data_IF_417169130393
#
_entry.id   IF_417169130393
#
_cell.length_a   1.000
_cell.length_b   1.000
_cell.length_c   1.000
_cell.angle_alpha   90.00
_cell.angle_beta   90.00
_cell.angle_gamma   90.00
#
_symmetry.space_group_name_H-M   'P 1'
#
loop_
_entity.id
_entity.type
_entity.pdbx_description
1 polymer ?
#
# COMPACT_ATOMS: atom_id res chain seq x y z
N UNK A 1 58.32 15.92 37.04
CA UNK A 1 59.32 15.80 35.63
C UNK A 1 58.27 15.08 35.15
N UNK A 2 58.29 15.56 33.64
CA UNK A 2 58.32 14.86 32.22
C UNK A 2 58.52 13.19 32.26
N UNK A 3 58.07 12.03 32.04
CA UNK A 3 57.72 12.13 30.58
C UNK A 3 56.94 10.81 30.11
N UNK A 4 56.76 10.32 29.02
CA UNK A 4 56.33 9.27 28.29
C UNK A 4 55.00 8.29 28.25
N UNK A 5 54.11 8.35 28.00
CA UNK A 5 53.38 7.50 27.41
C UNK A 5 53.71 6.62 26.29
N UNK A 6 53.64 5.72 26.50
CA UNK A 6 53.86 4.31 25.18
C UNK A 6 52.10 3.80 24.74
N UNK A 7 51.68 4.13 23.79
CA UNK A 7 50.65 3.65 23.17
C UNK A 7 50.42 1.85 22.26
N UNK A 8 50.29 1.26 22.75
CA UNK A 8 50.07 0.38 21.99
C UNK A 8 48.89 -0.18 21.36
N UNK A 9 49.72 -0.49 19.95
CA UNK A 9 48.64 -0.20 18.58
C UNK A 9 47.73 -1.89 18.65
N UNK A 10 46.25 -1.70 17.99
CA UNK A 10 45.84 -2.47 18.17
C UNK A 10 45.34 -2.35 16.51
N UNK A 11 45.86 -3.07 15.55
CA UNK A 11 45.25 -3.00 13.89
C UNK A 11 44.03 -3.28 13.85
N UNK A 12 42.91 -2.10 13.39
CA UNK A 12 41.80 -2.31 12.32
C UNK A 12 41.94 -2.34 11.49
N UNK A 13 41.59 -3.75 10.95
CA UNK A 13 41.68 -3.49 8.97
C UNK A 13 40.43 -2.45 8.60
N UNK A 14 40.79 -1.87 7.89
CA UNK A 14 39.73 -1.17 7.42
C UNK A 14 38.76 -2.08 6.55
N UNK A 15 37.79 -1.61 6.24
CA UNK A 15 37.02 -2.50 5.18
C UNK A 15 36.74 -1.10 4.58
N UNK A 16 37.14 -1.40 3.45
CA UNK A 16 37.04 -0.29 1.96
C UNK A 16 35.41 -0.02 1.82
N UNK A 17 35.16 1.53 2.34
CA UNK A 17 33.19 2.04 1.63
C UNK A 17 34.12 2.59 0.33
N UNK A 18 32.99 2.41 -0.50
CA UNK A 18 32.91 3.09 -1.99
C UNK A 18 32.99 5.01 -1.85
N UNK A 19 33.83 5.12 -2.05
CA UNK A 19 34.55 6.71 -2.11
C UNK A 19 33.55 7.63 -3.06
N UNK A 20 32.65 7.92 -2.66
CA UNK A 20 31.52 9.09 -3.13
C UNK A 20 32.40 10.19 -2.35
N UNK A 21 33.32 10.93 -2.85
CA UNK A 21 33.57 12.08 -2.28
C UNK A 21 33.21 13.76 -3.30
N UNK A 22 32.42 14.11 -3.19
CA UNK A 22 31.78 15.36 -3.40
C UNK A 22 32.93 16.51 -2.70
N UNK A 23 33.52 16.80 -2.84
CA UNK A 23 34.00 18.05 -2.34
C UNK A 23 33.12 19.48 -3.02
N UNK A 24 32.47 19.78 -1.28
CA UNK A 24 31.61 20.95 -1.40
C UNK A 24 32.85 22.13 -0.99
N UNK A 25 32.56 22.88 -2.79
CA UNK A 25 32.85 23.80 -3.09
C UNK A 25 31.59 25.39 -3.16
N UNK A 26 32.04 26.01 -3.08
CA UNK A 26 30.97 27.26 -3.08
C UNK A 26 30.82 27.51 -4.43
N UNK A 27 29.32 26.97 -4.57
CA UNK A 27 28.31 26.90 -5.83
C UNK A 27 27.69 28.23 -6.57
N UNK A 28 28.14 28.48 -7.77
CA UNK A 28 27.51 29.08 -8.21
C UNK A 28 26.02 28.50 -8.86
N UNK A 29 25.25 29.76 -8.72
CA UNK A 29 23.71 29.53 -9.08
C UNK A 29 23.71 28.22 -10.47
N UNK A 30 24.36 28.44 -11.66
CA UNK A 30 25.26 27.50 -12.50
C UNK A 30 25.33 26.09 -12.51
N UNK A 31 25.89 26.37 -10.98
CA UNK A 31 26.06 25.22 -10.77
C UNK A 31 25.06 24.31 -10.17
N UNK A 32 24.72 25.09 -9.22
CA UNK A 32 23.37 24.58 -8.27
C UNK A 32 22.22 23.70 -9.84
N UNK A 33 21.91 24.53 -10.28
CA UNK A 33 21.13 24.19 -11.27
C UNK A 33 21.49 22.71 -12.28
N UNK A 34 22.73 22.53 -12.39
CA UNK A 34 23.47 21.57 -13.18
C UNK A 34 23.23 20.09 -12.02
N UNK A 35 23.95 20.19 -10.77
CA UNK A 35 23.81 19.24 -9.77
C UNK A 35 21.91 19.04 -9.90
N UNK A 36 21.46 20.09 -9.48
CA UNK A 36 19.94 19.54 -9.48
C UNK A 36 19.45 18.67 -10.78
N UNK A 37 20.06 19.13 -11.91
CA UNK A 37 19.29 18.27 -13.28
C UNK A 37 20.30 16.72 -13.03
N UNK A 38 21.30 16.68 -12.07
CA UNK A 38 22.35 15.17 -12.16
C UNK A 38 21.44 14.16 -11.27
N UNK A 39 21.05 15.14 -10.04
CA UNK A 39 20.52 14.89 -8.78
C UNK A 39 19.04 13.94 -9.41
N UNK A 40 18.65 14.35 -10.15
CA UNK A 40 17.41 14.14 -10.70
C UNK A 40 17.40 12.70 -11.75
N UNK A 41 18.31 12.68 -12.47
CA UNK A 41 18.88 11.85 -13.11
C UNK A 41 19.06 10.46 -12.82
N UNK A 42 19.67 10.28 -11.48
CA UNK A 42 20.33 9.30 -10.85
C UNK A 42 19.72 8.73 -9.53
N UNK A 43 18.43 9.78 -9.22
CA UNK A 43 18.02 9.50 -7.88
C UNK A 43 16.32 8.80 -8.48
N UNK A 44 16.08 7.77 -8.85
CA UNK A 44 14.94 7.14 -9.25
C UNK A 44 14.94 5.42 -8.72
N UNK A 45 13.90 4.76 -8.27
CA UNK A 45 13.71 3.81 -7.40
C UNK A 45 12.05 3.01 -7.89
N UNK A 46 11.83 2.20 -7.98
CA UNK A 46 10.47 1.53 -7.66
C UNK A 46 10.57 0.15 -7.02
N UNK A 47 10.30 0.16 -5.50
CA UNK A 47 10.42 -1.03 -4.79
C UNK A 47 9.41 -1.06 -3.72
N UNK A 48 8.91 -2.45 -3.30
CA UNK A 48 8.06 -2.96 -2.49
C UNK A 48 8.40 -2.76 -0.94
N UNK A 49 7.84 -2.18 -0.39
CA UNK A 49 7.85 -2.37 1.28
C UNK A 49 6.57 -3.28 2.07
N UNK A 50 7.15 -3.53 3.29
CA UNK A 50 5.94 -3.99 4.31
C UNK A 50 5.89 -3.09 5.12
N UNK A 51 4.24 -2.79 4.99
CA UNK A 51 3.69 -1.51 6.02
C UNK A 51 2.98 -2.75 7.04
N UNK A 52 3.36 -2.38 7.80
CA UNK A 52 2.85 -2.87 9.23
C UNK A 52 1.50 -2.58 9.66
N UNK A 53 1.22 -3.41 10.29
CA UNK A 53 -0.85 -3.13 11.07
C UNK A 53 -1.05 -1.91 11.76
N UNK A 54 -1.94 -0.67 11.67
CA UNK A 54 -1.91 0.22 12.24
C UNK A 54 -1.02 1.25 11.28
N UNK A 55 -0.15 0.97 11.11
CA UNK A 55 0.95 2.31 9.78
C UNK A 55 -0.04 2.45 8.93
N UNK A 56 -0.18 4.37 8.97
CA UNK A 56 -0.55 4.95 7.68
C UNK A 56 0.28 4.85 6.47
N UNK A 57 -0.32 5.02 5.69
CA UNK A 57 1.08 5.26 4.22
C UNK A 57 1.92 6.79 4.15
N UNK A 58 0.96 7.36 5.57
CA UNK A 58 1.38 8.89 5.20
C UNK A 58 2.44 8.82 6.36
N UNK A 59 2.60 7.82 7.41
CA UNK A 59 3.77 7.79 8.22
C UNK A 59 5.06 7.00 7.66
N UNK A 60 4.61 5.96 6.64
CA UNK A 60 5.63 5.64 5.72
C UNK A 60 6.36 6.11 5.07
N UNK A 61 5.30 6.46 3.94
CA UNK A 61 6.15 8.15 3.14
C UNK A 61 6.98 8.27 3.79
N UNK A 62 6.59 9.26 5.48
CA UNK A 62 7.62 10.14 5.95
C UNK A 62 8.72 9.28 6.50
N UNK A 63 8.79 8.11 6.88
CA UNK A 63 9.85 7.28 7.08
C UNK A 63 10.80 7.17 6.28
N UNK A 64 10.70 7.35 4.99
CA UNK A 64 11.18 6.84 3.58
C UNK A 64 11.71 8.20 3.69
N UNK A 65 11.18 9.22 3.43
CA UNK A 65 11.33 10.47 3.56
C UNK A 65 12.79 10.87 3.82
N UNK A 66 12.79 10.45 5.55
CA UNK A 66 13.79 10.98 6.37
C UNK A 66 14.73 10.53 6.42
N UNK A 67 14.74 9.23 6.13
CA UNK A 67 16.06 7.81 5.74
C UNK A 67 16.64 8.41 4.45
N UNK A 68 15.87 8.51 3.49
CA UNK A 68 16.27 8.88 2.16
C UNK A 68 17.42 9.89 1.60
N UNK A 69 16.94 11.74 2.63
CA UNK A 69 16.98 12.43 3.07
C UNK A 69 18.57 12.30 3.56
N UNK A 70 18.54 11.91 4.64
CA UNK A 70 19.91 10.95 5.38
C UNK A 70 20.94 10.68 4.59
N UNK A 71 20.64 9.16 4.46
CA UNK A 71 21.57 8.45 3.64
C UNK A 71 22.02 9.07 2.38
N UNK A 72 20.96 9.82 1.72
CA UNK A 72 21.66 10.67 0.22
C UNK A 72 22.05 11.96 0.44
N UNK A 73 22.17 12.30 1.66
CA UNK A 73 22.67 13.53 2.14
C UNK A 73 22.41 15.30 1.38
N UNK A 74 20.81 14.67 0.91
CA UNK A 74 19.75 15.65 -0.02
C UNK A 74 18.83 16.10 1.06
N UNK A 75 18.13 16.95 0.38
CA UNK A 75 16.42 17.38 0.70
C UNK A 75 15.90 17.28 -0.75
N UNK A 76 15.11 15.87 -0.85
CA UNK A 76 14.60 15.53 -1.83
C UNK A 76 13.40 16.31 -2.54
N UNK A 77 12.43 16.91 -1.60
CA UNK A 77 11.69 17.51 -2.27
C UNK A 77 12.21 18.94 -2.79
N UNK A 78 13.46 19.48 -2.41
CA UNK A 78 14.20 20.87 -3.12
C UNK A 78 14.33 20.48 -4.74
N UNK A 79 14.98 19.13 -4.93
CA UNK A 79 14.50 19.00 -6.27
C UNK A 79 13.58 18.27 -7.12
N UNK A 80 12.56 18.31 -6.39
CA UNK A 80 11.23 17.94 -7.03
C UNK A 80 11.50 16.04 -7.53
N UNK A 81 12.00 15.38 -6.42
CA UNK A 81 12.24 13.91 -5.95
C UNK A 81 10.97 14.00 -5.27
N UNK A 82 9.95 12.70 -5.65
CA UNK A 82 8.74 12.51 -4.36
C UNK A 82 9.19 11.18 -4.25
N UNK A 83 8.68 10.76 -2.55
CA UNK A 83 8.56 9.39 -2.55
C UNK A 83 7.19 9.16 -2.05
N UNK A 84 6.52 8.21 -3.55
CA UNK A 84 4.97 7.92 -2.97
C UNK A 84 4.23 6.27 -3.47
N UNK A 85 3.62 6.23 -2.62
CA UNK A 85 2.94 5.15 -2.76
C UNK A 85 2.29 4.48 -4.02
N UNK A 86 2.69 3.30 -4.55
CA UNK A 86 1.98 3.24 -5.74
C UNK A 86 0.55 3.41 -5.72
N UNK A 87 0.01 2.85 -4.33
CA UNK A 87 -1.40 2.76 -4.12
C UNK A 87 -2.23 2.95 -2.87
N UNK A 88 -2.95 2.57 -2.61
CA UNK A 88 -3.64 2.49 -1.01
C UNK A 88 -3.75 1.26 -0.57
N UNK A 89 -3.59 1.39 0.81
CA UNK A 89 -3.30 -0.17 1.35
C UNK A 89 -4.20 0.39 2.94
N UNK A 90 -5.13 -0.31 3.55
CA UNK A 90 -5.89 0.27 5.17
C UNK A 90 -4.88 0.25 5.81
N UNK A 91 -5.22 1.62 6.99
CA UNK A 91 -4.11 1.64 7.84
C UNK A 91 -4.43 0.25 8.78
N UNK A 92 -5.24 -0.42 8.87
CA UNK A 92 -5.50 -1.86 9.84
C UNK A 92 -5.41 -2.76 9.17
N UNK A 93 -4.77 -2.49 7.74
CA UNK A 93 -4.16 -3.40 6.61
C UNK A 93 -2.90 -3.95 7.38
N UNK A 94 -1.98 -4.93 7.02
CA UNK A 94 -0.74 -5.16 6.89
C UNK A 94 -0.03 -5.54 5.64
N UNK A 95 0.53 -5.61 4.98
CA UNK A 95 1.36 -6.20 3.83
C UNK A 95 2.03 -5.11 2.58
N UNK A 96 2.13 -5.94 1.63
CA UNK A 96 3.17 -5.44 0.69
C UNK A 96 2.65 -3.89 -0.18
N UNK A 97 3.15 -3.67 -0.48
CA UNK A 97 2.57 -2.13 -0.78
C UNK A 97 4.50 -1.90 -1.60
N UNK A 98 3.85 -1.09 -3.40
CA UNK A 98 5.32 -0.32 -4.08
C UNK A 98 5.14 0.99 -3.34
N UNK A 99 6.71 1.04 -4.03
CA UNK A 99 7.33 3.01 -3.81
C UNK A 99 7.46 3.26 -5.10
N UNK A 100 7.49 4.51 -4.87
CA UNK A 100 8.25 5.08 -6.21
C UNK A 100 9.02 6.36 -5.59
N UNK A 101 9.98 6.25 -5.94
CA UNK A 101 10.68 7.30 -5.87
C UNK A 101 11.62 8.16 -7.22
N UNK A 102 11.14 9.74 -7.17
CA UNK A 102 11.58 10.32 -8.54
C UNK A 102 10.87 11.35 -8.71
N UNK A 103 11.08 12.02 -9.82
CA UNK A 103 10.58 12.93 -10.63
C UNK A 103 9.34 12.55 -11.90
N UNK A 104 9.61 11.07 -12.30
CA UNK A 104 8.14 10.75 -13.11
C UNK A 104 7.67 9.76 -12.57
N UNK A 105 6.34 9.99 -12.38
CA UNK A 105 5.35 9.15 -11.97
C UNK A 105 4.67 8.51 -13.16
N UNK A 106 4.82 8.49 -14.14
CA UNK A 106 4.58 8.04 -15.67
C UNK A 106 3.95 6.53 -15.18
N UNK A 107 4.84 5.31 -14.69
CA UNK A 107 5.07 3.91 -14.69
C UNK A 107 3.63 3.81 -13.66
N UNK A 108 3.53 4.77 -11.96
CA UNK A 108 2.95 4.48 -11.29
C UNK A 108 1.33 4.26 -11.31
N UNK A 109 0.81 5.80 -12.36
CA UNK A 109 -0.78 5.22 -13.48
C UNK A 109 -1.12 4.18 -13.77
N UNK A 110 0.04 2.97 -14.12
CA UNK A 110 -0.04 1.98 -14.53
C UNK A 110 -0.05 0.56 -13.16
N UNK A 111 1.03 1.04 -12.42
CA UNK A 111 1.21 0.00 -11.15
C UNK A 111 -0.26 0.24 -10.42
N UNK A 112 -0.92 0.93 -9.99
CA UNK A 112 -2.13 1.53 -9.57
C UNK A 112 -3.29 0.88 -9.93
N UNK A 113 -3.40 0.33 -11.15
CA UNK A 113 -4.39 -0.31 -11.91
C UNK A 113 -4.08 -2.14 -11.83
N UNK A 114 -3.00 -2.84 -11.05
CA UNK A 114 -2.43 -3.88 -11.19
C UNK A 114 -3.90 -4.55 -10.12
N UNK A 115 -3.76 -5.85 -10.32
CA UNK A 115 -3.94 -6.71 -9.37
C UNK A 115 -3.59 -6.70 -8.27
N UNK A 116 -4.15 -6.69 -7.45
CA UNK A 116 -3.96 -7.40 -5.57
C UNK A 116 -4.54 -8.56 -5.51
N UNK A 117 -3.71 -9.35 -4.18
CA UNK A 117 -3.88 -10.52 -3.04
C UNK A 117 -4.35 -10.23 -2.01
N UNK A 118 -5.01 -10.77 -1.37
CA UNK A 118 -5.74 -10.21 0.38
C UNK A 118 -5.99 -11.98 0.82
N UNK A 119 -5.54 -11.63 2.44
CA UNK A 119 -6.04 -13.17 2.78
C UNK A 119 -6.42 -11.65 4.40
N UNK A 120 -7.59 -12.65 4.15
CA UNK A 120 -8.65 -11.81 5.19
C UNK A 120 -9.20 -12.47 6.15
N UNK A 121 -9.76 -12.36 7.68
CA UNK A 121 -10.55 -12.37 8.30
C UNK A 121 -11.54 -11.36 8.99
N UNK A 122 -12.50 -12.18 8.14
CA UNK A 122 -13.99 -11.34 8.98
C UNK A 122 -14.95 -12.04 9.72
N UNK A 123 -15.67 -11.40 10.79
CA UNK A 123 -16.46 -11.85 11.51
C UNK A 123 -18.12 -11.87 11.06
N UNK A 124 -18.87 -12.40 10.72
CA UNK A 124 -20.15 -12.17 11.23
C UNK A 124 -21.28 -12.16 12.38
N UNK A 125 -22.39 -11.20 12.09
CA UNK A 125 -23.25 -10.66 13.59
C UNK A 125 -22.39 -9.41 14.26
N UNK A 126 -21.57 -8.95 13.57
CA UNK A 126 -21.53 -7.24 13.84
C UNK A 126 -21.13 -6.31 12.84
N UNK A 127 -21.81 -5.14 12.93
CA UNK A 127 -21.47 -4.05 11.60
C UNK A 127 -21.25 -2.66 12.66
N UNK A 128 -19.69 -2.73 12.03
CA UNK A 128 -18.89 -1.44 12.00
C UNK A 128 -19.08 -0.43 11.51
N UNK A 129 -19.05 0.60 11.80
CA UNK A 129 -18.78 2.00 11.09
C UNK A 129 -17.96 2.25 10.15
N UNK A 130 -16.52 1.81 10.17
CA UNK A 130 -15.68 1.69 9.16
C UNK A 130 -15.43 0.06 8.35
N UNK A 131 -16.69 -1.14 8.44
CA UNK A 131 -16.79 -2.29 7.96
C UNK A 131 -15.22 -2.85 8.32
N UNK A 132 -14.93 -2.53 9.19
CA UNK A 132 -13.62 -3.08 9.75
C UNK A 132 -13.32 -2.87 11.47
N UNK A 133 -12.03 -3.88 12.18
CA UNK A 133 -12.18 -3.78 13.42
C UNK A 133 -11.88 -2.24 14.65
N UNK A 134 -11.53 -1.18 13.33
CA UNK A 134 -11.34 -0.23 13.61
C UNK A 134 -12.92 0.79 14.37
N UNK A 135 -13.77 0.41 13.55
CA UNK A 135 -14.46 1.29 13.80
C UNK A 135 -15.65 0.54 14.86
N UNK A 136 -16.93 1.69 15.02
CA UNK A 136 -17.73 1.50 16.44
C UNK A 136 -18.74 0.42 16.25
N UNK A 137 -19.11 -0.16 16.99
CA UNK A 137 -20.33 -0.98 16.47
C UNK A 137 -21.63 -0.22 16.25
N UNK A 138 -22.06 -0.49 14.66
CA UNK A 138 -23.33 0.70 14.55
C UNK A 138 -24.84 -0.82 14.33
N UNK A 139 -24.77 -1.90 14.44
CA UNK A 139 -25.77 -3.18 14.15
C UNK A 139 -24.92 -4.62 15.15
N UNK A 140 -26.25 -5.48 15.00
CA UNK A 140 -25.83 -6.63 15.48
C UNK A 140 -27.00 -7.94 15.02
N UNK A 141 -26.63 -8.79 14.10
CA UNK A 141 -27.31 -9.69 13.53
C UNK A 141 -27.18 -11.27 14.35
N UNK A 142 -27.87 -12.28 13.66
CA UNK A 142 -27.68 -13.40 13.85
C UNK A 142 -26.95 -14.15 12.89
N UNK A 143 -26.17 -14.87 12.94
CA UNK A 143 -25.24 -15.23 12.00
C UNK A 143 -25.28 -17.60 12.25
N UNK A 144 -26.16 -17.81 13.15
CA UNK A 144 -26.07 -19.10 13.34
C UNK A 144 -26.77 -19.93 12.59
N UNK A 145 -27.38 -19.31 11.21
CA UNK A 145 -28.03 -20.09 9.68
C UNK A 145 -26.63 -19.98 8.49
N UNK A 146 -25.45 -19.31 9.00
CA UNK A 146 -24.62 -19.15 7.95
C UNK A 146 -23.68 -20.25 7.83
N UNK A 147 -24.10 -21.26 6.84
CA UNK A 147 -23.25 -22.24 6.24
C UNK A 147 -22.47 -22.16 5.36
N UNK A 148 -21.39 -22.54 5.23
CA UNK A 148 -20.30 -22.67 3.75
C UNK A 148 -20.45 -22.73 2.77
N UNK A 149 -21.81 -23.40 1.85
CA UNK A 149 -22.36 -23.63 1.28
C UNK A 149 -23.13 -22.45 0.88
N UNK A 150 -23.69 -21.71 1.78
CA UNK A 150 -24.75 -20.36 1.50
C UNK A 150 -23.58 -19.30 0.99
N UNK A 151 -22.86 -19.45 2.37
CA UNK A 151 -21.81 -18.65 2.21
C UNK A 151 -21.00 -18.32 0.31
N UNK A 152 -20.64 -19.57 -0.15
CA UNK A 152 -20.03 -20.03 -1.35
C UNK A 152 -20.66 -19.55 -2.38
N UNK A 153 -22.11 -20.08 -2.19
CA UNK A 153 -22.93 -19.62 -3.20
C UNK A 153 -23.13 -18.25 -3.48
N UNK A 154 -23.02 -17.29 -2.35
CA UNK A 154 -23.12 -15.66 -2.74
C UNK A 154 -22.14 -15.14 -3.33
N UNK A 155 -20.55 -15.87 -3.38
CA UNK A 155 -19.40 -15.50 -4.25
C UNK A 155 -19.31 -14.77 -5.83
N UNK A 156 -20.70 -15.66 -6.13
CA UNK A 156 -20.98 -15.25 -7.55
C UNK A 156 -21.56 -14.05 -8.21
N UNK A 157 -21.88 -13.38 -7.09
CA UNK A 157 -22.52 -11.87 -7.28
C UNK A 157 -21.33 -11.10 -7.00
N UNK A 158 -20.28 -11.18 -6.92
CA UNK A 158 -18.79 -10.21 -6.26
C UNK A 158 -18.21 -10.71 -7.47
N UNK A 159 -17.99 -11.55 -8.02
CA UNK A 159 -17.00 -12.19 -9.08
C UNK A 159 -17.41 -10.82 -10.56
N UNK A 160 -16.21 -10.61 -11.39
CA UNK A 160 -16.11 -9.86 -12.25
C UNK A 160 -16.14 -8.27 -12.34
N UNK A 161 -16.31 -7.46 -13.04
CA UNK A 161 -16.50 -6.22 -12.97
C UNK A 161 -17.71 -5.66 -12.33
N UNK A 162 -17.94 -5.42 -11.41
CA UNK A 162 -18.66 -4.65 -10.16
C UNK A 162 -18.90 -3.43 -9.46
N UNK A 163 -19.64 -2.59 -8.99
CA UNK A 163 -19.90 -1.62 -8.53
C UNK A 163 -20.02 -2.04 -6.82
N UNK A 164 -19.11 -0.76 -6.70
CA UNK A 164 -18.64 -0.76 -4.87
C UNK A 164 -19.15 0.15 -4.10
N UNK A 165 -19.53 0.21 -2.90
CA UNK A 165 -20.18 1.71 -2.40
C UNK A 165 -18.35 1.85 -1.67
N UNK A 166 -18.07 2.76 -1.79
CA UNK A 166 -17.03 3.60 -1.32
C UNK A 166 -17.12 3.36 0.21
N UNK A 167 -16.18 2.75 0.81
CA UNK A 167 -15.97 2.53 2.03
C UNK A 167 -15.60 3.55 2.98
N UNK A 168 -16.25 3.59 4.29
CA UNK A 168 -15.52 5.16 4.87
C UNK A 168 -14.24 5.05 5.16
N UNK A 169 -14.10 6.41 5.33
CA UNK A 169 -12.00 6.16 5.48
C UNK A 169 -11.97 5.94 7.51
N UNK A 170 -10.83 5.41 6.96
CA UNK A 170 -10.18 5.38 8.57
C UNK A 170 -10.22 6.16 9.58
N UNK A 171 -10.80 6.06 10.88
CA UNK A 171 -10.68 7.50 11.28
C UNK A 171 -11.00 8.52 11.57
N UNK A 172 -11.92 8.48 10.48
CA UNK A 172 -13.15 9.50 10.54
C UNK A 172 -14.16 9.48 11.89
N UNK A 173 -14.30 10.30 12.81
CA UNK A 173 -15.45 10.33 13.74
C UNK A 173 -16.85 10.51 12.77
N UNK A 174 -17.67 9.03 12.90
CA UNK A 174 -18.98 9.51 12.32
C UNK A 174 -19.50 9.86 13.05
N UNK A 175 -20.48 11.17 13.18
CA UNK A 175 -20.94 12.09 14.24
C UNK A 175 -22.24 10.91 13.93
N UNK A 176 -23.04 11.27 15.77
CA UNK A 176 -24.14 10.11 16.72
C UNK A 176 -25.49 9.76 15.21
N UNK A 177 -26.16 9.07 14.99
CA UNK A 177 -26.91 8.96 14.55
C UNK A 177 -28.04 9.81 14.47
N UNK A 178 -28.39 10.97 15.62
CA UNK A 178 -29.22 11.87 15.75
C UNK A 178 -28.54 13.26 15.19
N UNK A 179 -27.79 13.16 14.96
CA UNK A 179 -26.83 14.81 14.17
C UNK A 179 -26.63 14.71 12.62
N UNK A 180 -27.23 13.47 12.56
CA UNK A 180 -27.20 13.54 10.67
C UNK A 180 -28.05 12.31 10.34
N UNK A 181 -28.99 13.25 9.59
CA UNK A 181 -30.08 12.54 8.95
C UNK A 181 -29.83 12.17 7.16
N UNK A 182 -29.30 10.71 7.20
CA UNK A 182 -28.81 10.07 6.71
C UNK A 182 -29.34 9.87 5.24
N UNK A 183 -30.57 10.80 5.29
CA UNK A 183 -31.38 10.79 4.01
C UNK A 183 -31.15 11.09 2.94
N UNK A 184 -29.94 11.99 2.39
CA UNK A 184 -29.44 12.87 1.54
C UNK A 184 -27.79 12.54 1.04
N UNK A 185 -26.94 11.26 1.93
CA UNK A 185 -25.54 11.75 1.54
C UNK A 185 -25.45 10.65 -0.12
N UNK A 186 -25.37 10.83 -0.82
CA UNK A 186 -25.34 10.17 -2.33
C UNK A 186 -24.21 9.24 -1.59
N UNK A 187 -24.37 7.47 -1.76
CA UNK A 187 -23.69 6.53 -1.86
C UNK A 187 -23.01 6.54 -3.00
N UNK A 188 -22.09 7.15 -2.85
CA UNK A 188 -20.80 7.08 -3.70
C UNK A 188 -20.32 5.85 -4.35
N UNK A 189 -20.67 4.93 -5.40
CA UNK A 189 -20.89 3.53 -5.74
C UNK A 189 -19.11 3.90 -6.98
N UNK A 190 -18.33 2.76 -6.97
CA UNK A 190 -17.30 3.12 -8.04
C UNK A 190 -17.31 1.95 -8.63
N UNK A 191 -16.31 1.42 -9.92
CA UNK A 191 -16.00 0.13 -10.46
C UNK A 191 -14.94 -0.19 -9.72
N UNK A 192 -14.83 -1.95 -9.99
CA UNK A 192 -14.18 -2.75 -9.30
C UNK A 192 -14.21 -3.94 -10.23
N UNK A 193 -13.28 -5.16 -9.70
CA UNK A 193 -13.06 -6.01 -10.34
C UNK A 193 -12.55 -7.05 -9.27
N UNK A 194 -13.36 -8.26 -8.91
CA UNK A 194 -12.69 -9.39 -8.62
C UNK A 194 -12.50 -10.67 -9.37
N UNK A 195 -11.69 -11.33 -9.12
CA UNK A 195 -11.33 -12.02 -9.84
C UNK A 195 -11.67 -13.67 -9.12
N UNK A 196 -11.32 -13.24 -8.11
CA UNK A 196 -11.81 -14.75 -7.09
C UNK A 196 -11.91 -14.53 -5.95
N UNK A 197 -12.84 -15.72 -4.82
CA UNK A 197 -12.34 -15.46 -4.01
C UNK A 197 -13.27 -16.68 -3.88
N UNK A 198 -12.04 -17.21 -2.48
CA UNK A 198 -12.51 -18.74 -1.83
C UNK A 198 -12.35 -18.72 0.02
N UNK A 199 -13.20 -19.58 0.18
CA UNK A 199 -13.51 -19.49 1.83
C UNK A 199 -12.05 -20.72 1.91
N UNK A 200 -11.28 -20.49 2.82
CA UNK A 200 -10.27 -21.46 3.42
C UNK A 200 -10.54 -21.82 4.81
N UNK A 201 -11.54 -21.24 5.47
CA UNK A 201 -12.36 -21.53 6.96
C UNK A 201 -13.37 -21.11 7.44
N UNK A 202 -14.07 -21.58 7.59
CA UNK A 202 -15.80 -21.16 8.32
C UNK A 202 -15.31 -21.54 10.00
N UNK A 203 -15.49 -20.77 10.65
CA UNK A 203 -15.46 -21.45 12.75
C UNK A 203 -16.43 -20.11 13.12
N UNK A 204 -17.32 -19.88 12.95
CA UNK A 204 -18.43 -19.15 13.21
C UNK A 204 -18.50 -18.36 14.75
N UNK A 205 -18.48 -17.19 14.58
CA UNK A 205 -18.75 -16.15 13.55
C UNK A 205 -17.80 -15.35 12.85
N UNK A 206 -15.93 -16.21 13.03
CA UNK A 206 -15.11 -15.98 12.60
C UNK A 206 -14.86 -16.82 10.73
N UNK A 207 -14.56 -15.75 9.90
CA UNK A 207 -14.00 -16.63 8.14
C UNK A 207 -12.77 -16.34 7.86
N UNK A 208 -12.60 -17.14 7.26
CA UNK A 208 -10.87 -16.89 6.40
C UNK A 208 -11.53 -16.78 4.74
N UNK A 209 -10.77 -15.80 3.75
CA UNK A 209 -10.87 -15.68 2.75
C UNK A 209 -9.46 -15.64 1.78
N UNK A 210 -9.44 -16.15 0.90
CA UNK A 210 -8.29 -15.30 -0.25
C UNK A 210 -9.13 -14.94 -1.73
N UNK A 211 -8.34 -13.98 -1.64
CA UNK A 211 -9.26 -12.81 -2.57
C UNK A 211 -7.96 -12.34 -3.66
N UNK A 212 -8.29 -12.19 -5.16
CA UNK A 212 -7.90 -11.97 -5.76
C UNK A 212 -8.05 -10.68 -6.56
N UNK A 213 -8.04 -9.97 -6.82
CA UNK A 213 -9.09 -8.92 -7.69
C UNK A 213 -8.08 -8.03 -8.36
N UNK A 214 -9.03 -7.03 -9.29
CA UNK A 214 -8.22 -5.97 -9.64
C UNK A 214 -8.02 -4.48 -9.34
N UNK A 215 -8.46 -3.23 -10.25
CA UNK A 215 -8.33 -1.72 -8.83
C UNK A 215 -10.17 -1.83 -8.85
N UNK A 216 -9.75 -0.92 -7.27
CA UNK A 216 -11.09 -0.30 -7.23
C UNK A 216 -11.94 -1.35 -6.37
N UNK A 217 -11.33 -2.47 -6.19
CA UNK A 217 -12.08 -3.44 -5.42
C UNK A 217 -11.31 -3.35 -3.44
N UNK A 218 -12.58 -2.99 -2.91
CA UNK A 218 -12.51 -2.77 -1.29
C UNK A 218 -12.69 -3.93 -0.82
N UNK A 219 -11.82 -4.61 0.12
CA UNK A 219 -12.33 -6.20 0.77
C UNK A 219 -13.46 -5.79 1.70
N UNK A 220 -13.37 -4.34 2.33
CA UNK A 220 -14.58 -4.18 3.34
C UNK A 220 -15.18 -4.13 2.98
N UNK A 221 -15.56 -2.87 2.04
CA UNK A 221 -16.90 -3.34 1.17
C UNK A 221 -17.49 -5.04 0.64
N UNK A 222 -16.89 -5.37 0.44
CA UNK A 222 -17.28 -6.79 0.43
C UNK A 222 -18.01 -7.09 0.92
N UNK A 223 -16.61 -7.65 2.47
CA UNK A 223 -17.18 -8.19 3.94
C UNK A 223 -18.65 -7.64 4.29
N UNK A 224 -18.98 -6.45 4.38
CA UNK A 224 -19.89 -5.75 4.77
C UNK A 224 -20.86 -6.20 3.88
N UNK A 225 -20.84 -6.22 2.32
CA UNK A 225 -22.48 -6.16 2.04
C UNK A 225 -22.24 -7.97 1.66
N UNK A 226 -21.55 -8.79 2.02
CA UNK A 226 -21.46 -10.19 2.33
C UNK A 226 -22.33 -10.62 3.31
N UNK A 227 -22.18 -10.29 4.07
CA UNK A 227 -23.13 -9.70 5.40
C UNK A 227 -24.35 -9.76 5.12
N UNK A 228 -24.45 -8.87 5.02
CA UNK A 228 -26.07 -8.22 3.89
C UNK A 228 -26.67 -9.46 3.70
N UNK A 229 -26.00 -9.93 2.25
CA UNK A 229 -27.02 -10.77 1.07
C UNK A 229 -26.73 -12.27 1.85
N UNK A 230 -26.03 -12.35 3.23
CA UNK A 230 -26.36 -13.48 3.86
C UNK A 230 -27.30 -13.19 5.21
N UNK A 231 -28.22 -12.15 5.29
CA UNK A 231 -29.33 -11.96 5.85
C UNK A 231 -28.52 -11.61 7.55
N UNK A 232 -27.65 -10.99 7.51
CA UNK A 232 -26.59 -10.52 8.71
C UNK A 232 -25.86 -9.33 8.58
N UNK A 233 -24.93 -9.16 9.74
CA UNK A 233 -24.22 -8.11 9.12
C UNK A 233 -22.23 -8.83 9.60
N UNK A 234 -21.34 -8.06 9.09
CA UNK A 234 -20.27 -8.07 9.01
C UNK A 234 -19.34 -7.21 8.76
N UNK A 235 -18.18 -7.60 9.06
CA UNK A 235 -16.68 -6.51 9.20
C UNK A 235 -15.36 -7.30 9.44
N UNK A 236 -14.35 -6.66 8.59
CA UNK A 236 -12.88 -6.92 8.57
C UNK A 236 -12.61 -7.26 9.85
N UNK A 237 -11.63 -8.05 10.60
CA UNK A 237 -11.20 -8.02 11.36
C UNK A 237 -9.45 -8.09 11.26
N UNK A 238 -9.87 -8.74 10.21
CA UNK A 238 -7.63 -8.88 9.95
C UNK A 238 -7.79 -8.95 8.22
N UNK A 239 -6.69 -8.16 7.62
CA UNK A 239 -6.66 -7.58 6.28
C UNK A 239 -4.92 -7.62 5.87
N UNK A 240 -4.55 -9.01 5.61
CA UNK A 240 -3.54 -8.96 4.65
C UNK A 240 -3.14 -8.74 3.19
N UNK A 241 -2.67 -8.14 2.47
CA UNK A 241 -2.02 -7.69 1.25
C UNK A 241 -1.04 -8.29 0.87
N UNK A 242 -1.44 -9.96 0.77
CA UNK A 242 -0.09 -10.63 0.17
C UNK A 242 0.95 -10.65 -0.90
N UNK A 243 -0.33 -9.56 -2.19
CA UNK A 243 0.67 -9.21 -3.77
C UNK A 243 0.14 -7.58 -3.81
N UNK A 244 0.66 -7.04 -4.42
CA UNK A 244 0.34 -5.76 -5.21
C UNK A 244 0.87 -5.60 -6.35
N UNK A 245 0.41 -5.49 -7.52
CA UNK A 245 1.06 -5.91 -8.96
C UNK A 245 2.07 -7.19 -8.81
N UNK A 246 2.81 -6.65 -9.45
CA UNK A 246 4.21 -7.70 -9.44
C UNK A 246 4.82 -8.15 -8.26
N UNK A 247 4.71 -7.41 -7.44
CA UNK A 247 5.31 -7.17 -6.10
C UNK A 247 4.58 -8.04 -4.59
N UNK A 248 5.32 -9.39 -4.16
CA UNK A 248 4.59 -10.03 -3.27
C UNK A 248 5.44 -10.26 -1.98
N UNK A 249 4.99 -10.46 -0.73
CA UNK A 249 5.51 -10.24 0.66
C UNK A 249 7.12 -10.61 0.40
N UNK A 250 7.83 -11.60 -0.44
CA UNK A 250 8.78 -11.90 -0.39
C UNK A 250 9.76 -10.68 -0.86
N UNK A 251 9.22 -10.03 -1.53
CA UNK A 251 10.10 -9.05 -2.26
C UNK A 251 10.22 -7.52 -1.14
N UNK A 252 9.40 -7.53 -0.26
CA UNK A 252 8.81 -6.12 0.43
C UNK A 252 9.67 -6.15 1.50
N UNK A 253 10.34 -5.19 1.35
CA UNK A 253 11.74 -4.13 2.54
C UNK A 253 11.01 -4.35 3.84
N UNK A 254 11.28 -4.71 4.74
CA UNK A 254 10.64 -4.80 6.09
C UNK A 254 11.10 -3.04 6.75
N UNK A 255 10.89 -2.69 7.38
CA UNK A 255 11.03 -1.24 8.24
C UNK A 255 12.63 -0.99 8.56
N UNK A 256 13.33 -1.97 9.02
CA UNK A 256 14.71 -2.20 9.56
C UNK A 256 15.31 -2.04 8.65
N UNK A 257 15.13 -2.36 7.08
CA UNK A 257 15.76 -2.21 6.09
C UNK A 257 15.85 -1.26 4.84
N UNK A 258 14.58 -0.36 5.21
CA UNK A 258 14.54 1.07 4.17
C UNK A 258 15.52 2.43 4.25
N UNK A 259 16.78 1.69 3.70
CA UNK A 259 17.89 2.21 3.74
C UNK A 259 18.19 2.55 2.28
N UNK A 260 18.25 3.66 1.78
CA UNK A 260 18.46 3.88 -0.03
C UNK A 260 19.18 2.83 -0.42
N UNK A 261 20.40 2.70 0.18
CA UNK A 261 21.18 1.44 -0.87
C UNK A 261 20.34 0.13 -1.51
N UNK A 262 19.45 -0.46 -0.01
CA UNK A 262 18.90 -1.30 0.05
C UNK A 262 17.40 -1.13 -0.94
N UNK A 263 16.71 0.03 -0.90
CA UNK A 263 15.68 0.27 -1.60
C UNK A 263 16.42 0.22 -3.36
N UNK A 264 17.62 0.73 -3.68
CA UNK A 264 18.21 0.96 -4.88
C UNK A 264 18.23 -0.20 -5.10
N UNK A 265 18.59 -1.14 -4.63
CA UNK A 265 19.21 -2.41 -5.12
C UNK A 265 17.90 -3.01 -5.16
N UNK A 266 17.09 -2.79 -4.55
CA UNK A 266 15.80 -3.67 -4.22
C UNK A 266 15.20 -3.41 -6.24
N UNK A 267 15.41 -1.97 -6.11
CA UNK A 267 14.48 -1.50 -7.63
C UNK A 267 15.05 -1.81 -8.74
N UNK A 268 16.62 -2.15 -8.88
CA UNK A 268 17.50 -2.97 -10.01
C UNK A 268 16.98 -4.07 -9.97
N UNK A 269 17.31 -4.59 -8.97
CA UNK A 269 16.78 -6.51 -9.05
C UNK A 269 15.55 -6.53 -9.98
N UNK A 270 14.32 -5.93 -9.38
CA UNK A 270 13.04 -6.52 -9.34
C UNK A 270 12.69 -5.33 -10.65
N UNK A 271 13.75 -4.58 -11.46
CA UNK A 271 13.15 -3.20 -12.80
C UNK A 271 12.56 -4.06 -13.78
N UNK A 272 12.89 -5.48 -14.60
CA UNK A 272 12.45 -6.29 -15.64
C UNK A 272 10.71 -6.70 -15.34
N UNK A 273 11.11 -7.04 -13.83
CA UNK A 273 9.71 -7.86 -13.26
C UNK A 273 8.21 -6.37 -13.45
N UNK A 274 9.24 -5.58 -12.96
CA UNK A 274 8.08 -4.20 -12.84
C UNK A 274 7.47 -3.60 -14.28
N UNK A 275 8.95 -3.68 -14.82
CA UNK A 275 8.79 -2.80 -16.26
C UNK A 275 8.13 -3.72 -16.93
N UNK A 276 8.07 -5.41 -17.65
CA UNK A 276 7.54 -6.02 -17.94
C UNK A 276 5.22 -6.19 -17.52
N UNK A 277 5.85 -5.94 -16.51
CA UNK A 277 4.45 -5.34 -15.56
C UNK A 277 3.30 -4.31 -16.06
N UNK A 278 3.85 -3.29 -16.10
CA UNK A 278 3.44 -2.04 -16.94
C UNK A 278 2.90 -2.22 -18.04
N UNK A 279 3.31 -3.00 -18.82
CA UNK A 279 2.79 -2.99 -20.47
C UNK A 279 1.97 -3.76 -20.36
N UNK A 280 2.25 -4.72 -19.69
CA UNK A 280 1.19 -5.71 -19.78
C UNK A 280 -0.63 -4.84 -19.23
N UNK A 281 -0.09 -4.51 -18.00
CA UNK A 281 -1.46 -3.76 -17.40
C UNK A 281 -1.93 -2.90 -18.21
N UNK A 282 -0.86 -1.83 -19.31
CA UNK A 282 -1.23 -1.18 -20.33
C UNK A 282 -2.18 -1.64 -21.49
N UNK A 283 -1.71 -2.76 -21.63
CA UNK A 283 -2.63 -3.66 -22.51
C UNK A 283 -3.71 -3.89 -22.61
N UNK A 284 -3.88 -4.59 -20.94
CA UNK A 284 -5.36 -5.64 -20.58
C UNK A 284 -6.12 -4.60 -20.11
N UNK A 285 -5.69 -3.16 -19.54
CA UNK A 285 -6.88 -1.81 -19.49
C UNK A 285 -7.00 -1.08 -20.18
N UNK A 286 -6.71 -1.41 -21.52
CA UNK A 286 -6.22 -0.31 -23.00
C UNK A 286 -8.07 0.27 -22.76
N UNK A 287 -9.10 -0.83 -22.54
CA UNK A 287 -10.54 -0.37 -23.25
C UNK A 287 -10.77 0.06 -21.61
N UNK A 288 -10.53 -0.41 -20.22
CA UNK A 288 -11.61 -0.10 -19.78
C UNK A 288 -10.62 0.71 -18.89
N UNK A 289 -9.56 1.79 -19.61
CA UNK A 289 -8.69 2.76 -18.38
C UNK A 289 -9.65 3.91 -18.12
N UNK A 290 -10.52 4.13 -18.81
CA UNK A 290 -11.78 5.30 -18.92
C UNK A 290 -12.06 4.91 -17.25
N UNK A 291 -12.68 4.19 -17.31
CA UNK A 291 -13.41 3.65 -15.96
C UNK A 291 -12.76 4.41 -14.78
N UNK A 292 -11.57 3.61 -14.67
CA UNK A 292 -10.44 3.38 -12.95
C UNK A 292 -9.37 4.87 -13.50
N UNK A 293 -9.93 5.80 -14.28
CA UNK A 293 -9.05 7.07 -14.71
C UNK A 293 -8.75 7.48 -13.58
N UNK A 294 -9.25 7.77 -12.01
CA UNK A 294 -9.55 8.76 -11.36
C UNK A 294 -8.47 7.94 -10.11
N UNK A 295 -8.34 6.33 -10.31
CA UNK A 295 -7.48 5.53 -9.12
C UNK A 295 -6.34 5.65 -9.95
N UNK A 296 -6.08 5.73 -11.07
CA UNK A 296 -4.99 5.57 -12.11
C UNK A 296 -3.96 7.42 -11.60
N UNK A 297 -4.70 8.66 -11.59
CA UNK A 297 -4.46 10.04 -11.30
C UNK A 297 -4.00 10.48 -10.07
N UNK A 298 -4.40 9.34 -8.78
CA UNK A 298 -3.88 9.89 -7.61
C UNK A 298 -2.67 10.50 -7.38
N UNK A 299 -2.49 11.99 -7.35
CA UNK A 299 -1.47 13.07 -7.35
C UNK A 299 -1.30 13.94 -6.24
#
# INVERSE_FOLDING_TARGET
CYTNAAKASISRRAVARPSFLIEMGATTLVGKQTLVRETRKVVRAIFPVLKEKGESLKDVTEKLLLVFNYDLDIRLQHYAIHVLPIGYLDNFARGVIGYSVGTNITALRWLRLSNRKFVLKGSFGTETSTYNSLGDVTGTAPYDHITKEKLEKKFSRFLGAIEQTIAPADGVEIPPEHVVKREHVAVMKRPAICHSIKCSKLNLPDFLLEIECGPGFSPRTFVHDLGKDLDSCAHVVHLEQTQYGPFTLEHALPAYRWSWDEASAASEKLRSLWSSHVDKVRSDMKDQYHLFKNLARYC
#
